data_IF_545831507354
#
_entry.id   IF_545831507354
#
_cell.length_a   1.000
_cell.length_b   1.000
_cell.length_c   1.000
_cell.angle_alpha   90.00
_cell.angle_beta   90.00
_cell.angle_gamma   90.00
#
_symmetry.space_group_name_H-M   'P 1'
#
loop_
_entity.id
_entity.type
_entity.pdbx_description
1 polymer ?
#
# COMPACT_ATOMS: atom_id res chain seq x y z
N UNK A 1 -4.72 21.50 4.07
CA UNK A 1 -3.36 20.91 4.01
C UNK A 1 -4.13 19.42 5.24
N UNK A 2 -3.80 18.09 4.88
CA UNK A 2 -3.72 17.65 6.48
C UNK A 2 -2.52 18.01 7.12
N UNK A 3 -2.44 17.60 8.33
CA UNK A 3 -0.94 17.54 9.36
C UNK A 3 -0.33 16.30 8.49
N UNK A 4 -0.71 15.17 8.42
CA UNK A 4 -0.51 13.87 8.11
C UNK A 4 0.32 14.38 6.11
N UNK A 5 -0.39 14.79 5.42
CA UNK A 5 0.34 15.47 4.03
C UNK A 5 1.27 16.11 4.73
N UNK A 6 1.87 16.96 5.54
CA UNK A 6 2.65 17.73 5.65
C UNK A 6 3.91 17.19 6.29
N UNK A 7 3.02 15.84 6.76
CA UNK A 7 4.76 15.21 7.93
C UNK A 7 5.36 14.26 6.98
N UNK A 8 4.06 13.60 5.76
CA UNK A 8 4.38 13.16 4.39
C UNK A 8 5.41 14.03 3.64
N UNK A 9 4.91 14.96 2.91
CA UNK A 9 5.71 16.03 2.35
C UNK A 9 7.07 16.16 2.97
N UNK A 10 7.10 16.01 4.47
CA UNK A 10 8.70 16.23 5.40
C UNK A 10 9.85 14.81 5.42
N UNK A 11 8.88 14.00 5.46
CA UNK A 11 9.26 12.73 5.80
C UNK A 11 8.55 11.31 5.61
N UNK A 12 8.28 11.09 4.13
CA UNK A 12 7.31 9.76 3.77
C UNK A 12 7.47 8.75 4.40
N UNK A 13 8.60 8.12 5.05
CA UNK A 13 8.79 6.72 5.95
C UNK A 13 7.95 6.99 7.14
N UNK A 14 8.44 8.00 8.09
CA UNK A 14 7.98 8.39 9.13
C UNK A 14 6.56 8.55 9.08
N UNK A 15 5.75 8.96 8.52
CA UNK A 15 4.64 9.77 7.95
C UNK A 15 3.75 8.32 7.80
N UNK A 16 4.38 6.99 7.23
CA UNK A 16 3.49 5.66 7.14
C UNK A 16 3.76 5.22 8.18
N UNK A 17 5.03 4.99 9.15
CA UNK A 17 5.27 4.32 10.50
C UNK A 17 4.60 5.21 11.78
N UNK A 18 4.01 6.03 11.20
CA UNK A 18 2.79 6.74 12.06
C UNK A 18 1.19 6.53 11.68
N UNK A 19 1.14 5.71 10.47
CA UNK A 19 0.12 5.26 10.42
C UNK A 19 -0.14 3.70 10.62
N UNK A 20 1.00 2.85 11.19
CA UNK A 20 1.16 1.67 11.17
C UNK A 20 0.91 1.75 13.14
N UNK A 21 1.53 2.94 13.39
CA UNK A 21 1.49 3.01 15.21
C UNK A 21 0.10 2.67 15.42
N UNK A 22 -0.16 1.98 16.74
CA UNK A 22 -1.67 2.00 17.33
C UNK A 22 -1.48 2.85 18.31
N UNK A 23 -2.31 3.89 18.38
CA UNK A 23 -2.66 4.84 19.06
C UNK A 23 -3.05 4.19 20.50
N UNK A 24 -2.75 4.54 21.63
CA UNK A 24 -2.64 4.15 23.09
C UNK A 24 -3.32 4.83 23.33
N UNK A 25 -3.79 6.15 23.61
CA UNK A 25 -4.71 6.63 23.65
C UNK A 25 -6.27 6.15 23.32
N UNK A 26 -6.19 5.43 22.28
CA UNK A 26 -7.58 4.92 21.52
C UNK A 26 -7.74 3.70 21.62
N UNK A 27 -7.12 2.68 22.73
CA UNK A 27 -7.50 1.67 22.88
C UNK A 27 -6.56 0.55 21.80
N UNK A 28 -5.09 0.86 21.99
CA UNK A 28 -4.24 -0.10 20.80
C UNK A 28 -5.34 0.52 19.03
N UNK A 29 -6.04 1.02 18.44
CA UNK A 29 -6.86 1.30 17.41
C UNK A 29 -5.57 1.86 16.60
N UNK A 30 -5.60 1.26 15.63
CA UNK A 30 -4.61 2.27 14.38
C UNK A 30 -5.68 3.59 14.26
N UNK A 31 -5.05 4.12 13.47
CA UNK A 31 -5.36 5.44 13.00
C UNK A 31 -6.78 5.34 11.52
N UNK A 32 -6.07 4.31 10.84
CA UNK A 32 -6.43 3.69 9.69
C UNK A 32 -8.30 3.01 9.49
N UNK A 33 -7.92 2.16 10.78
CA UNK A 33 -8.85 1.09 11.58
C UNK A 33 -10.08 2.14 11.85
N UNK A 34 -9.76 3.26 12.76
CA UNK A 34 -10.18 4.26 13.67
C UNK A 34 -11.57 5.14 12.03
N UNK A 35 -10.42 5.52 11.41
CA UNK A 35 -10.99 6.66 10.25
C UNK A 35 -11.92 5.40 8.99
N UNK A 36 -11.68 4.34 9.34
CA UNK A 36 -13.06 3.62 8.59
C UNK A 36 -14.29 3.57 8.92
N UNK A 37 -13.88 3.54 10.48
CA UNK A 37 -15.05 3.32 11.86
C UNK A 37 -15.70 4.46 11.64
N UNK A 38 -15.59 5.39 11.10
CA UNK A 38 -16.29 6.61 11.39
C UNK A 38 -16.26 7.03 9.99
N UNK A 39 -16.39 6.47 9.42
CA UNK A 39 -16.51 7.03 7.69
C UNK A 39 -15.81 8.61 7.53
N UNK A 40 -14.57 8.63 7.78
CA UNK A 40 -13.90 10.00 7.83
C UNK A 40 -12.89 9.74 5.96
N UNK A 41 -13.88 10.48 5.16
CA UNK A 41 -13.69 10.34 3.90
C UNK A 41 -12.67 11.49 3.44
N UNK A 42 -12.44 12.57 4.57
CA UNK A 42 -11.57 13.47 4.31
C UNK A 42 -10.15 12.75 4.93
N UNK A 43 -9.80 12.20 5.71
CA UNK A 43 -9.02 11.53 6.10
C UNK A 43 -8.30 10.63 5.03
N UNK A 44 -8.86 9.79 4.81
CA UNK A 44 -9.18 8.52 3.58
C UNK A 44 -8.39 9.08 2.32
N UNK A 45 -9.11 10.57 1.89
CA UNK A 45 -8.25 11.15 0.97
C UNK A 45 -7.16 12.03 1.07
N UNK A 46 -6.86 11.69 2.09
CA UNK A 46 -5.13 12.17 2.30
C UNK A 46 -3.96 12.06 0.68
N UNK A 47 -3.20 12.66 0.77
CA UNK A 47 -2.68 12.03 -0.26
C UNK A 47 -1.42 10.92 0.44
N UNK A 48 -1.25 10.93 1.65
CA UNK A 48 -0.15 9.92 2.24
C UNK A 48 -1.25 8.58 2.94
N UNK A 49 -2.47 9.07 3.07
CA UNK A 49 -3.22 7.36 3.03
C UNK A 49 -3.63 6.72 1.79
N UNK A 50 -3.75 7.49 0.62
CA UNK A 50 -3.99 6.54 -0.75
C UNK A 50 -2.69 6.08 -1.22
N UNK A 51 -1.96 6.92 -0.77
CA UNK A 51 0.00 6.19 -1.34
C UNK A 51 0.09 4.99 -0.40
N UNK A 52 -0.30 5.03 0.76
CA UNK A 52 0.05 3.80 1.69
C UNK A 52 -0.95 2.47 1.21
N UNK A 53 -2.22 2.99 1.01
CA UNK A 53 -2.80 2.25 0.82
C UNK A 53 -2.36 1.68 -0.50
N UNK A 54 -2.01 2.61 -1.45
CA UNK A 54 -1.64 2.12 -3.01
C UNK A 54 -0.15 0.80 -2.69
N UNK A 55 0.88 1.44 -1.75
CA UNK A 55 1.85 0.67 -1.67
C UNK A 55 1.42 -0.97 -1.14
N UNK A 56 0.31 -1.02 -0.15
CA UNK A 56 -0.52 -2.04 0.72
C UNK A 56 -1.06 -2.69 -0.77
N UNK A 57 -1.63 -2.39 -1.23
CA UNK A 57 -2.64 -3.14 -2.15
C UNK A 57 -1.14 -3.61 -3.62
N UNK A 58 -0.26 -3.00 -4.08
CA UNK A 58 0.47 -3.56 -4.75
C UNK A 58 1.70 -4.64 -4.06
N UNK A 59 1.88 -4.66 -2.50
CA UNK A 59 2.95 -5.31 -1.65
C UNK A 59 4.00 -5.44 -2.06
N UNK A 60 5.12 -6.25 -1.98
CA UNK A 60 6.84 -6.41 -2.51
C UNK A 60 6.79 -6.36 -3.99
N UNK A 61 5.54 -5.84 -4.62
CA UNK A 61 5.84 -5.92 -5.97
C UNK A 61 6.27 -4.71 -6.64
N UNK A 62 7.62 -4.09 -6.50
CA UNK A 62 8.29 -2.88 -7.07
C UNK A 62 7.92 -2.98 -8.45
N UNK A 63 6.31 -2.15 -9.02
CA UNK A 63 6.64 -2.19 -10.29
C UNK A 63 6.28 -1.26 -10.81
N UNK A 64 6.49 -0.31 -11.83
CA UNK A 64 5.94 0.56 -12.52
C UNK A 64 4.23 0.53 -13.22
N UNK A 65 3.28 1.61 -12.75
CA UNK A 65 1.75 1.28 -12.79
C UNK A 65 1.51 0.94 -14.29
N UNK A 66 2.41 1.28 -15.18
CA UNK A 66 2.30 0.88 -16.77
C UNK A 66 2.27 -0.12 -17.18
N UNK A 67 3.29 -1.65 -16.61
CA UNK A 67 3.41 -2.13 -16.95
C UNK A 67 2.59 -4.05 -16.28
N UNK A 68 1.80 -3.10 -15.13
CA UNK A 68 1.22 -3.97 -14.48
C UNK A 68 -0.19 -4.81 -15.20
N UNK A 69 -0.84 -3.56 -15.53
CA UNK A 69 -2.27 -3.43 -16.24
C UNK A 69 -2.06 -4.65 -17.49
N UNK A 70 -0.95 -4.36 -18.08
CA UNK A 70 -0.82 -5.84 -19.20
C UNK A 70 -0.43 -7.05 -18.52
N UNK A 71 0.47 -6.98 -17.81
CA UNK A 71 1.03 -8.36 -17.17
C UNK A 71 0.07 -9.11 -15.98
N UNK A 72 -0.42 -8.92 -15.62
CA UNK A 72 -1.54 -9.13 -14.70
C UNK A 72 -2.55 -9.46 -15.56
N UNK A 73 -2.95 -8.75 -16.31
CA UNK A 73 -4.18 -9.13 -16.80
C UNK A 73 -3.86 -10.42 -17.98
N UNK A 74 -2.50 -10.54 -18.51
CA UNK A 74 -2.10 -11.39 -19.13
C UNK A 74 -2.03 -12.49 -18.23
N UNK A 75 -1.32 -12.51 -17.22
CA UNK A 75 -0.69 -13.59 -16.30
C UNK A 75 -2.16 -14.26 -15.69
N UNK A 76 -3.76 -13.62 -15.39
CA UNK A 76 -4.92 -13.92 -15.46
C UNK A 76 -5.45 -14.53 -16.15
N UNK A 77 -5.50 -14.58 -17.66
CA UNK A 77 -5.63 -15.09 -18.55
C UNK A 77 -4.31 -16.25 -19.44
N UNK A 78 -3.51 -16.37 -18.65
CA UNK A 78 -2.53 -17.93 -18.67
C UNK A 78 -2.18 -18.65 -17.72
N UNK A 79 -3.50 -17.99 -16.45
CA UNK A 79 -3.72 -18.95 -15.30
C UNK A 79 -3.28 -20.43 -15.69
N UNK A 80 -3.86 -20.90 -16.62
CA UNK A 80 -3.31 -22.71 -16.71
C UNK A 80 -1.92 -22.87 -17.35
N UNK A 81 -1.17 -21.78 -17.93
CA UNK A 81 0.57 -21.72 -18.18
C UNK A 81 1.02 -21.39 -17.24
N UNK A 82 0.48 -20.91 -15.98
CA UNK A 82 1.73 -19.71 -14.68
C UNK A 82 2.56 -21.49 -14.28
N UNK A 83 2.38 -22.62 -14.12
CA UNK A 83 3.34 -23.33 -13.66
C UNK A 83 4.34 -23.48 -14.21
N UNK A 84 4.65 -23.03 -16.02
CA UNK A 84 5.94 -23.51 -16.31
C UNK A 84 6.82 -21.92 -16.07
N UNK A 85 6.17 -20.48 -15.82
CA UNK A 85 6.56 -19.47 -15.87
C UNK A 85 7.35 -19.13 -14.61
N UNK A 86 7.08 -20.37 -13.53
CA UNK A 86 7.47 -19.79 -12.03
C UNK A 86 9.15 -20.08 -12.39
N UNK A 87 9.40 -20.73 -13.16
CA UNK A 87 10.97 -20.93 -12.87
C UNK A 87 11.95 -19.85 -13.24
N UNK A 88 10.87 -18.98 -13.88
CA UNK A 88 12.07 -17.85 -14.72
C UNK A 88 11.97 -16.59 -13.83
N UNK A 89 11.08 -16.15 -13.16
CA UNK A 89 11.01 -14.71 -12.55
C UNK A 89 11.89 -14.99 -11.06
N UNK A 90 13.23 -13.74 -11.17
CA UNK A 90 13.89 -13.96 -10.03
C UNK A 90 13.26 -13.28 -8.45
N UNK A 91 12.96 -14.18 -7.99
CA UNK A 91 12.44 -13.65 -6.50
C UNK A 91 13.99 -12.98 -5.79
N UNK A 92 13.40 -11.90 -5.51
CA UNK A 92 14.61 -10.83 -4.79
C UNK A 92 13.89 -10.64 -3.61
N UNK A 93 14.18 -11.90 -2.84
CA UNK A 93 14.24 -11.64 -1.20
C UNK A 93 15.23 -11.09 -0.97
N UNK A 94 14.92 -9.51 -0.64
CA UNK A 94 15.97 -8.80 0.16
C UNK A 94 15.68 -8.93 1.93
N UNK A 95 16.41 -9.82 2.60
CA UNK A 95 16.92 -9.82 3.91
C UNK A 95 17.01 -8.66 4.79
#
# INVERSE_FOLDING_TARGET
>A
MSIIDQCFDNNENFAFDLLKQPAVAFNDIYPLQLARKINCKSFLASKCVQKYLDHQWFGCINYKRTAINFRVFLCSLFFPLFPIFCIFLPYTQKL
#
